data_IF_924466186972
#
_entry.id   IF_924466186972
#
_cell.length_a   1.000
_cell.length_b   1.000
_cell.length_c   1.000
_cell.angle_alpha   90.00
_cell.angle_beta   90.00
_cell.angle_gamma   90.00
#
_symmetry.space_group_name_H-M   'P 1'
#
loop_
_entity.id
_entity.type
_entity.pdbx_description
1 polymer ?
#
# COMPACT_ATOMS: atom_id res chain seq x y z
N UNK A 1 41.98 3.56 3.04
CA UNK A 1 40.40 3.62 2.27
C UNK A 1 39.56 3.23 2.75
N UNK A 2 39.65 2.09 3.78
CA UNK A 2 38.41 2.00 4.49
C UNK A 2 37.56 2.49 5.31
N UNK A 3 38.49 3.52 5.99
CA UNK A 3 37.48 4.78 6.91
C UNK A 3 36.43 5.38 5.49
N UNK A 4 36.99 5.65 4.51
CA UNK A 4 36.39 6.49 3.61
C UNK A 4 35.15 5.78 3.28
N UNK A 5 35.34 4.58 3.09
CA UNK A 5 33.85 3.52 2.82
C UNK A 5 32.62 3.69 3.77
N UNK A 6 33.88 3.73 4.92
CA UNK A 6 32.53 3.31 6.17
C UNK A 6 31.57 4.47 6.13
N UNK A 7 32.84 6.12 6.39
CA UNK A 7 32.04 6.85 6.74
C UNK A 7 30.59 7.29 5.36
N UNK A 8 30.68 7.24 4.01
CA UNK A 8 30.29 7.61 3.41
C UNK A 8 28.62 6.41 2.95
N UNK A 9 29.39 5.07 4.39
CA UNK A 9 27.93 4.27 3.70
C UNK A 9 26.98 4.84 5.23
N UNK A 10 27.51 5.43 6.12
CA UNK A 10 27.08 5.67 7.33
C UNK A 10 25.98 6.99 7.13
N UNK A 11 26.79 7.37 5.87
CA UNK A 11 26.15 9.18 5.80
C UNK A 11 24.81 9.00 4.86
N UNK A 12 25.09 7.69 4.07
CA UNK A 12 23.78 7.57 3.18
C UNK A 12 22.75 6.97 3.92
N UNK A 13 22.93 5.68 5.15
CA UNK A 13 21.84 5.31 5.56
C UNK A 13 21.36 5.83 6.55
N UNK A 14 22.15 7.07 7.04
CA UNK A 14 21.14 8.08 8.28
C UNK A 14 20.28 8.43 7.27
N UNK A 15 20.84 9.57 5.77
CA UNK A 15 19.99 9.86 5.08
C UNK A 15 18.81 9.55 4.31
N UNK A 16 19.16 8.20 4.20
CA UNK A 16 17.98 7.19 3.67
C UNK A 16 16.92 6.65 4.80
N UNK A 17 17.51 6.71 6.15
CA UNK A 17 16.53 6.85 7.11
C UNK A 17 15.45 8.04 7.49
N UNK A 18 16.17 8.82 7.07
CA UNK A 18 14.97 10.33 7.62
C UNK A 18 14.30 10.61 6.47
N UNK A 19 14.69 10.35 5.26
CA UNK A 19 13.40 10.50 3.88
C UNK A 19 12.25 9.50 4.09
N UNK A 20 13.02 7.86 4.44
CA UNK A 20 12.18 7.53 4.61
C UNK A 20 11.23 7.09 5.71
N UNK A 21 11.69 7.84 6.68
CA UNK A 21 10.95 7.68 8.15
C UNK A 21 10.17 8.76 8.27
N UNK A 22 10.10 10.01 7.15
CA UNK A 22 9.61 11.10 7.02
C UNK A 22 8.60 11.08 6.01
N UNK A 23 8.74 10.71 5.07
CA UNK A 23 7.63 9.94 4.15
C UNK A 23 7.09 9.43 4.52
N UNK A 24 6.98 8.06 5.49
CA UNK A 24 6.38 7.17 6.12
C UNK A 24 5.14 8.03 7.03
N UNK A 25 5.78 9.09 7.69
CA UNK A 25 4.90 9.58 8.73
C UNK A 25 3.44 10.82 8.03
N UNK A 26 4.32 11.19 7.14
CA UNK A 26 3.20 12.05 6.32
C UNK A 26 2.31 11.46 5.55
N UNK A 27 2.74 9.89 4.65
CA UNK A 27 1.59 8.99 4.40
C UNK A 27 0.64 8.36 5.66
N UNK A 28 1.26 8.61 6.29
CA UNK A 28 0.19 8.12 8.01
C UNK A 28 -0.88 8.97 8.23
N UNK A 29 -0.12 10.09 8.36
CA UNK A 29 -0.96 11.45 8.67
C UNK A 29 -1.78 11.83 7.26
N UNK A 30 -1.72 11.66 6.23
CA UNK A 30 -2.45 11.74 5.14
C UNK A 30 -3.46 10.47 5.36
N UNK A 31 -3.32 9.55 4.99
CA UNK A 31 -4.19 8.23 5.39
C UNK A 31 -5.24 8.44 6.82
N UNK A 32 -4.99 8.62 7.83
CA UNK A 32 -5.44 8.80 8.94
C UNK A 32 -6.49 9.83 8.72
N UNK A 33 -6.33 11.23 8.32
CA UNK A 33 -7.04 12.41 7.87
C UNK A 33 -8.18 12.04 6.58
N UNK A 34 -8.01 11.35 5.68
CA UNK A 34 -8.40 10.72 4.85
C UNK A 34 -9.78 9.85 5.30
N UNK A 35 -9.54 8.90 6.35
CA UNK A 35 -9.83 7.26 6.73
C UNK A 35 -10.90 8.23 7.44
N UNK A 36 -11.16 9.03 8.77
CA UNK A 36 -11.74 9.28 9.56
C UNK A 36 -12.64 10.25 8.50
N UNK A 37 -12.68 10.70 7.47
CA UNK A 37 -14.07 11.61 6.75
C UNK A 37 -14.93 10.43 6.26
N UNK A 38 -14.67 9.22 5.84
CA UNK A 38 -15.20 8.33 4.82
C UNK A 38 -16.31 7.02 6.10
N UNK A 39 -16.27 7.26 7.24
CA UNK A 39 -17.04 6.09 8.20
C UNK A 39 -18.68 6.09 7.87
N UNK A 40 -19.02 7.44 7.35
CA UNK A 40 -20.80 7.86 7.48
C UNK A 40 -21.18 6.80 6.23
N UNK A 41 -21.87 5.89 6.29
CA UNK A 41 -22.65 5.57 5.04
C UNK A 41 -23.73 4.08 5.07
N UNK A 42 -24.59 3.97 5.86
CA UNK A 42 -25.31 2.92 5.46
C UNK A 42 -25.57 1.37 5.00
N UNK A 43 -26.17 0.54 5.68
CA UNK A 43 -25.91 -1.01 5.73
C UNK A 43 -26.98 -1.43 4.18
N UNK A 44 -26.56 -1.97 3.12
CA UNK A 44 -27.06 -3.16 2.68
C UNK A 44 -26.90 -3.80 1.80
N UNK A 45 -26.76 -5.43 1.35
CA UNK A 45 -26.16 -6.60 0.55
C UNK A 45 -25.27 -6.07 -0.50
N UNK A 46 -25.56 -4.87 -1.10
CA UNK A 46 -24.16 -4.21 -1.36
C UNK A 46 -22.83 -3.94 -0.78
N UNK A 47 -22.69 -3.71 0.28
CA UNK A 47 -21.94 -3.74 1.67
C UNK A 47 -20.85 -4.69 1.42
N UNK A 48 -21.17 -6.05 1.42
CA UNK A 48 -20.45 -6.97 1.58
C UNK A 48 -19.60 -6.86 0.66
N UNK A 49 -19.63 -6.26 -0.65
CA UNK A 49 -18.39 -5.94 -1.28
C UNK A 49 -17.66 -4.51 -0.94
N UNK A 50 -18.85 -3.67 -0.72
CA UNK A 50 -18.04 -2.39 -0.15
C UNK A 50 -16.84 -2.79 0.77
N UNK A 51 -17.09 -3.33 1.97
CA UNK A 51 -16.18 -4.23 2.57
C UNK A 51 -15.35 -4.84 2.47
N UNK A 52 -15.50 -5.75 1.58
CA UNK A 52 -14.29 -6.04 0.79
C UNK A 52 -13.37 -5.38 0.35
N UNK A 53 -13.63 -4.48 -0.87
CA UNK A 53 -12.96 -3.36 -1.38
C UNK A 53 -11.92 -2.45 -0.83
N UNK A 54 -12.77 -1.96 0.15
CA UNK A 54 -11.85 -0.78 1.43
C UNK A 54 -11.09 -1.80 2.40
N UNK A 55 -11.66 -3.04 2.50
CA UNK A 55 -11.13 -4.15 3.30
C UNK A 55 -9.60 -4.52 2.57
N UNK A 56 -9.53 -4.32 1.34
CA UNK A 56 -8.38 -4.67 0.05
C UNK A 56 -7.43 -2.79 0.23
N UNK A 57 -8.03 -2.15 -0.05
CA UNK A 57 -7.28 -0.56 0.23
C UNK A 57 -6.30 -0.60 1.47
N UNK A 58 -7.27 -0.73 2.50
CA UNK A 58 -6.44 -1.07 3.36
C UNK A 58 -5.28 -2.30 3.86
N UNK A 59 -5.74 -3.01 3.12
CA UNK A 59 -4.39 -4.31 3.11
C UNK A 59 -3.62 -3.71 2.10
N UNK A 60 -3.97 -3.16 1.55
CA UNK A 60 -2.72 -2.38 0.01
C UNK A 60 -1.91 -1.27 1.03
N UNK A 61 -2.54 -0.81 1.74
CA UNK A 61 -1.81 0.63 2.39
C UNK A 61 -0.95 0.14 3.50
N UNK A 62 -1.65 -1.25 4.00
CA UNK A 62 -0.86 -1.75 4.94
C UNK A 62 0.18 -2.81 4.47
N UNK A 63 0.48 -2.94 3.32
CA UNK A 63 1.02 -3.56 2.20
C UNK A 63 2.49 -2.53 2.06
N UNK A 64 1.76 -1.40 1.59
CA UNK A 64 2.64 -0.06 1.62
C UNK A 64 3.56 0.19 2.76
N UNK A 65 3.14 -0.13 4.16
CA UNK A 65 3.75 0.18 5.52
C UNK A 65 5.24 -0.50 5.28
N UNK A 66 4.54 -1.84 5.10
CA UNK A 66 5.62 -3.30 5.33
C UNK A 66 6.70 -3.00 4.69
N UNK A 67 6.58 -2.69 3.02
CA UNK A 67 8.68 -1.87 2.59
C UNK A 67 8.62 -1.33 3.51
N UNK A 68 8.29 -0.27 3.81
CA UNK A 68 9.25 0.68 4.55
C UNK A 68 9.58 0.41 5.49
N UNK A 69 9.34 -0.56 6.41
CA UNK A 69 9.86 -1.20 7.36
C UNK A 69 11.00 -2.11 7.33
N UNK A 70 10.51 -2.78 6.04
CA UNK A 70 11.64 -3.98 5.21
C UNK A 70 12.66 -3.26 4.80
N UNK A 71 13.28 -2.38 4.57
CA UNK A 71 14.05 -0.98 3.93
C UNK A 71 14.74 -0.54 4.96
N UNK A 72 13.92 0.03 5.93
CA UNK A 72 14.77 0.30 7.14
C UNK A 72 15.42 -1.07 7.81
N UNK A 73 14.94 -2.23 7.90
CA UNK A 73 15.39 -3.12 8.75
C UNK A 73 17.17 -3.61 7.34
N UNK A 74 17.13 -3.63 6.66
CA UNK A 74 18.08 -3.84 5.85
C UNK A 74 19.31 -2.90 6.04
N UNK A 75 18.75 -1.89 5.89
CA UNK A 75 19.97 -0.34 6.32
C UNK A 75 20.36 -0.85 7.64
N UNK A 76 19.79 -1.52 8.85
CA UNK A 76 20.24 -1.72 9.72
C UNK A 76 21.06 -2.84 9.69
N UNK A 77 20.57 -4.11 8.87
CA UNK A 77 21.00 -5.19 9.01
C UNK A 77 22.30 -5.19 7.56
N UNK A 78 23.23 -5.03 7.46
CA UNK A 78 23.88 -4.72 6.04
C UNK A 78 25.03 -5.98 5.44
N UNK A 79 23.88 -6.99 5.54
CA UNK A 79 23.93 -8.57 5.50
C UNK A 79 23.64 -8.58 4.13
N UNK A 80 24.31 -9.96 3.37
CA UNK A 80 23.94 -10.44 2.18
C UNK A 80 22.59 -11.54 2.24
N UNK A 81 22.44 -11.92 3.63
CA UNK A 81 20.99 -12.70 3.81
C UNK A 81 19.98 -11.94 3.42
N UNK A 82 20.01 -10.51 4.47
CA UNK A 82 18.85 -9.83 4.44
C UNK A 82 18.10 -9.11 2.64
N UNK A 83 19.36 -8.69 2.38
CA UNK A 83 18.97 -8.58 0.94
C UNK A 83 17.80 -8.99 -0.06
N UNK A 84 18.61 -10.48 0.61
CA UNK A 84 17.97 -12.12 -0.03
C UNK A 84 16.09 -11.93 0.51
N UNK A 85 16.19 -11.52 1.61
CA UNK A 85 14.93 -11.33 2.27
C UNK A 85 14.10 -10.26 1.86
N UNK A 86 14.42 -9.17 1.86
CA UNK A 86 14.25 -7.89 0.79
C UNK A 86 13.41 -8.44 -0.37
N UNK A 87 14.08 -8.83 -0.84
CA UNK A 87 14.19 -9.19 -2.37
C UNK A 87 12.39 -10.26 -2.43
N UNK A 88 12.42 -11.30 -1.35
CA UNK A 88 11.59 -12.31 -1.16
C UNK A 88 9.83 -11.58 -0.94
N UNK A 89 10.11 -10.08 -0.05
CA UNK A 89 9.10 -9.75 0.39
C UNK A 89 8.79 -8.79 -0.21
N UNK A 90 9.49 -8.29 -1.05
CA UNK A 90 8.80 -7.34 -2.67
C UNK A 90 8.70 -8.31 -3.56
N UNK A 91 8.57 -9.55 -3.56
CA UNK A 91 7.59 -10.44 -4.72
C UNK A 91 6.66 -11.01 -4.39
N UNK A 92 6.76 -11.58 -2.87
CA UNK A 92 5.21 -11.71 -2.52
C UNK A 92 4.15 -10.43 -2.46
N UNK A 93 4.84 -9.24 -1.71
CA UNK A 93 3.59 -8.43 -2.21
C UNK A 93 2.87 -7.66 -3.10
N UNK A 94 4.24 -7.80 -4.28
CA UNK A 94 4.07 -7.63 -5.48
C UNK A 94 2.83 -8.78 -6.23
N UNK A 95 2.59 -9.56 -5.83
CA UNK A 95 2.01 -10.52 -6.29
C UNK A 95 0.23 -10.44 -5.27
N UNK A 96 0.46 -10.16 -3.44
CA UNK A 96 -0.31 -9.50 -2.91
C UNK A 96 -1.18 -8.88 -3.57
N UNK A 97 -0.67 -7.43 -3.77
CA UNK A 97 -1.43 -6.32 -4.11
C UNK A 97 -1.54 -6.46 -5.81
N UNK A 98 -1.38 -7.21 -6.53
CA UNK A 98 -1.83 -7.63 -7.83
C UNK A 98 -3.28 -8.30 -8.13
N UNK A 99 -3.03 -9.25 -6.64
CA UNK A 99 -4.11 -9.75 -7.02
C UNK A 99 -5.56 -8.97 -5.90
N UNK A 100 -5.14 -8.66 -5.34
CA UNK A 100 -6.35 -7.30 -4.45
C UNK A 100 -6.94 -6.57 -5.54
N UNK A 101 -5.75 -5.16 -6.29
CA UNK A 101 -6.18 -4.99 -6.80
C UNK A 101 -6.92 -5.32 -8.01
N UNK A 102 -6.57 -6.35 -8.95
CA UNK A 102 -7.21 -7.23 -9.61
C UNK A 102 -9.06 -7.69 -9.37
N UNK A 103 -9.12 -8.13 -7.83
CA UNK A 103 -10.48 -8.22 -7.60
C UNK A 103 -11.14 -6.58 -7.25
N UNK A 104 -10.20 -5.90 -6.96
CA UNK A 104 -11.32 -4.37 -7.13
C UNK A 104 -11.23 -3.82 -8.36
N UNK A 105 -10.64 -3.87 -8.94
CA UNK A 105 -11.15 -3.61 -10.48
C UNK A 105 -12.33 -4.46 -11.51
N UNK A 106 -12.31 -5.61 -10.77
CA UNK A 106 -13.14 -6.56 -11.26
C UNK A 106 -14.90 -6.23 -11.34
N UNK A 107 -15.25 -5.77 -9.94
CA UNK A 107 -16.20 -5.66 -8.93
C UNK A 107 -16.34 -3.58 -9.25
N UNK A 108 -15.45 -2.96 -9.74
CA UNK A 108 -16.13 -1.51 -10.33
C UNK A 108 -16.77 -1.38 -11.56
N UNK A 109 -16.30 -2.50 -12.72
CA UNK A 109 -16.37 -2.59 -13.78
C UNK A 109 -17.91 -3.09 -13.68
N UNK A 110 -18.45 -4.22 -13.20
CA UNK A 110 -19.56 -4.53 -12.94
C UNK A 110 -20.66 -3.74 -12.30
N UNK A 111 -20.11 -2.83 -11.45
CA UNK A 111 -20.90 -1.45 -11.17
C UNK A 111 -21.24 -0.76 -12.02
N UNK A 112 -20.28 -0.44 -12.98
CA UNK A 112 -20.32 0.87 -14.45
C UNK A 112 -21.60 0.13 -14.78
N UNK A 113 -21.46 -1.05 -15.84
CA UNK A 113 -22.45 -1.47 -16.65
C UNK A 113 -23.46 -1.83 -16.39
N UNK A 114 -24.06 -1.96 -15.08
CA UNK A 114 -25.12 -1.47 -13.96
C UNK A 114 -25.89 -0.20 -14.24
N UNK A 115 -24.78 0.64 -13.76
CA UNK A 115 -25.04 2.10 -13.60
C UNK A 115 -25.65 2.61 -14.79
N UNK A 116 -24.93 2.26 -16.54
CA UNK A 116 -25.15 2.12 -17.85
C UNK A 116 -26.62 1.90 -18.20
N UNK A 117 -26.77 0.68 -17.50
CA UNK A 117 -28.07 0.01 -17.98
C UNK A 117 -29.13 0.73 -17.66
N UNK A 118 -28.93 1.16 -16.14
CA UNK A 118 -30.00 1.97 -15.28
C UNK A 118 -30.25 3.00 -16.02
N UNK A 119 -29.39 3.44 -16.36
CA UNK A 119 -29.32 5.40 -17.50
C UNK A 119 -30.08 5.05 -18.38
N UNK A 120 -29.86 4.14 -19.29
CA UNK A 120 -30.55 3.53 -20.32
C UNK A 120 -32.17 3.07 -20.69
N UNK A 121 -32.46 2.46 -19.40
CA UNK A 121 -33.92 2.29 -19.08
C UNK A 121 -34.57 3.35 -18.55
N UNK A 122 -33.84 4.35 -17.88
CA UNK A 122 -34.95 5.59 -17.12
C UNK A 122 -34.76 6.24 -18.53
N UNK A 123 -34.66 6.03 -19.69
CA UNK A 123 -34.92 7.20 -20.69
C UNK A 123 -35.80 6.99 -21.55
N UNK A 124 -35.95 5.91 -21.93
CA UNK A 124 -37.42 5.15 -22.51
C UNK A 124 -38.91 5.76 -21.74
#
# INVERSE_FOLDING_TARGET
MDEIIINTSYTISILSLVVIAYGSVLAVLYFINNELGRFSGKFSMKRLNFVKINFGYYLLLGLDFLIAADVVRTILENTMQDLMILGLSVVIRTLLSFFLGREINEDEEFRQKIDEEIKKEGKD
#
